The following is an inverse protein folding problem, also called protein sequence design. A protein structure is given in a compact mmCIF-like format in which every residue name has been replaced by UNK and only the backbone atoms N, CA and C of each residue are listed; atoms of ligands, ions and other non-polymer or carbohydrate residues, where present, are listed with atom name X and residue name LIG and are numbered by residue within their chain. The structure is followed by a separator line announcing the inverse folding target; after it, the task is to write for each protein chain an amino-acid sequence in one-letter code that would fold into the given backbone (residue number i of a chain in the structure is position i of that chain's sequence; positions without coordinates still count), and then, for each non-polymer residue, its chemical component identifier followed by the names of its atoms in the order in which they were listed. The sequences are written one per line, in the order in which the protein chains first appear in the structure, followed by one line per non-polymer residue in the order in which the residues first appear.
data_IF_089344482416
#
_entry.id   IF_089344482416
#
_cell.length_a   1.000
_cell.length_b   1.000
_cell.length_c   1.000
_cell.angle_alpha   90.00
_cell.angle_beta   90.00
_cell.angle_gamma   90.00
#
_symmetry.space_group_name_H-M   'P 1'
#
loop_
_entity.id
_entity.type
_entity.pdbx_description
1 polymer ?
#
# COMPACT_ATOMS: atom_id res chain seq x y z
N UNK A 1 -4.50 14.05 42.36
CA UNK A 1 -4.71 12.61 41.21
C UNK A 1 -4.13 11.34 42.25
N UNK A 2 -5.05 10.42 42.23
CA UNK A 2 -4.02 9.17 43.15
C UNK A 2 -3.60 8.77 41.90
N UNK A 3 -1.93 8.32 42.18
CA UNK A 3 -1.54 7.11 41.47
C UNK A 3 -2.58 5.91 41.50
N UNK A 4 -2.60 5.50 39.78
CA UNK A 4 -2.73 4.07 39.47
C UNK A 4 -2.51 3.06 40.15
N UNK A 5 -3.16 1.97 40.69
CA UNK A 5 -2.83 0.84 42.04
C UNK A 5 -2.48 -0.49 40.47
N UNK A 6 -3.20 -0.47 39.80
CA UNK A 6 -2.86 -2.02 39.04
C UNK A 6 -3.35 -1.19 37.50
N UNK A 7 -2.35 -1.75 36.89
CA UNK A 7 -2.88 -1.77 35.08
C UNK A 7 -2.58 -3.31 34.68
N UNK A 8 -3.63 -3.90 34.27
CA UNK A 8 -3.93 -5.34 33.76
C UNK A 8 -3.79 -5.33 32.21
N UNK A 9 -2.87 -5.75 31.72
CA UNK A 9 -3.06 -5.99 30.32
C UNK A 9 -3.59 -7.64 30.26
N UNK A 10 -4.76 -7.48 28.76
CA UNK A 10 -4.98 -8.63 28.59
C UNK A 10 -4.93 -8.57 26.43
N UNK A 11 -4.97 -9.95 26.00
CA UNK A 11 -5.04 -10.31 24.82
C UNK A 11 -6.38 -10.95 24.84
N UNK A 12 -7.24 -10.88 23.94
CA UNK A 12 -8.60 -11.69 23.85
C UNK A 12 -8.28 -13.09 23.55
N UNK A 13 -8.81 -13.79 23.73
CA UNK A 13 -8.08 -15.64 23.52
C UNK A 13 -7.13 -15.78 23.86
N UNK A 14 -6.06 -15.05 24.93
CA UNK A 14 -4.50 -15.38 25.31
C UNK A 14 -5.22 -15.66 27.22
N UNK A 15 -4.58 -16.49 27.58
CA UNK A 15 -5.46 -17.44 28.37
C UNK A 15 -4.63 -16.55 30.01
N UNK A 16 -3.04 -15.87 29.25
CA UNK A 16 -2.41 -15.62 30.46
C UNK A 16 -2.38 -13.99 30.33
N UNK A 17 -2.22 -13.18 31.61
CA UNK A 17 -1.97 -11.55 31.39
C UNK A 17 -0.38 -11.04 30.67
N UNK A 18 -0.38 -10.56 29.78
CA UNK A 18 0.88 -10.21 29.64
C UNK A 18 1.99 -9.24 29.96
N UNK A 19 2.80 -9.64 29.84
CA UNK A 19 4.53 -8.94 30.39
C UNK A 19 4.13 -7.44 30.38
N UNK A 20 4.46 -6.97 31.65
CA UNK A 20 4.63 -5.34 31.91
C UNK A 20 5.67 -4.93 31.28
N UNK A 21 6.15 -3.90 30.55
CA UNK A 21 7.45 -3.06 30.33
C UNK A 21 7.25 -2.09 31.33
N UNK A 22 8.34 -1.02 31.58
CA UNK A 22 7.92 -0.25 32.28
C UNK A 22 7.66 0.61 32.14
N UNK A 23 6.62 1.61 33.18
CA UNK A 23 5.77 2.61 33.25
C UNK A 23 4.50 2.03 32.89
N UNK A 24 4.27 0.42 33.28
CA UNK A 24 2.90 0.15 32.51
C UNK A 24 2.54 0.08 31.32
N UNK A 25 3.00 0.19 30.78
CA UNK A 25 3.32 0.00 28.97
C UNK A 25 3.07 -1.69 28.34
N UNK A 26 2.44 -1.74 28.02
CA UNK A 26 2.86 -3.15 26.95
C UNK A 26 3.62 -3.46 25.92
N UNK A 27 4.88 -3.33 26.13
CA UNK A 27 5.73 -3.43 25.01
C UNK A 27 6.16 -4.84 24.20
N UNK A 28 5.89 -5.19 22.99
CA UNK A 28 6.14 -6.06 22.09
C UNK A 28 7.44 -6.17 21.42
N UNK A 29 8.32 -6.41 21.58
CA UNK A 29 10.10 -6.06 21.51
C UNK A 29 9.93 -6.92 19.51
N UNK A 30 9.41 -7.88 19.11
CA UNK A 30 9.21 -8.27 17.79
C UNK A 30 8.01 -8.81 17.51
N UNK A 31 7.48 -8.01 16.64
CA UNK A 31 6.19 -8.05 15.99
C UNK A 31 5.90 -9.05 15.14
N UNK A 32 5.04 -10.19 15.08
CA UNK A 32 4.23 -11.15 14.14
C UNK A 32 3.30 -11.27 13.97
N UNK A 33 2.56 -12.05 13.26
CA UNK A 33 0.97 -12.50 13.48
C UNK A 33 1.01 -13.29 14.35
N UNK A 34 1.60 -13.33 15.08
CA UNK A 34 0.59 -13.95 16.56
C UNK A 34 0.47 -12.59 17.62
N UNK A 35 1.04 -11.41 17.36
CA UNK A 35 0.72 -10.53 18.12
C UNK A 35 -0.29 -9.56 17.57
N UNK A 36 -1.03 -9.78 16.59
CA UNK A 36 -2.47 -9.68 16.07
C UNK A 36 -3.49 -9.90 17.06
N UNK A 37 -4.46 -8.99 17.30
CA UNK A 37 -5.34 -9.29 18.09
C UNK A 37 -6.08 -7.92 18.98
N UNK A 38 -7.47 -8.30 19.94
CA UNK A 38 -7.58 -7.10 20.52
C UNK A 38 -6.79 -7.25 22.14
N UNK A 39 -6.02 -5.75 22.75
CA UNK A 39 -5.56 -5.86 23.72
C UNK A 39 -6.69 -5.10 24.39
N UNK A 40 -6.80 -5.27 25.77
CA UNK A 40 -7.38 -4.64 26.94
C UNK A 40 -6.34 -4.23 27.96
N UNK A 41 -6.72 -3.01 28.44
CA UNK A 41 -5.70 -2.30 29.12
C UNK A 41 -7.02 -1.99 30.43
N UNK A 42 -7.21 -3.24 31.33
CA UNK A 42 -7.87 -2.58 32.83
C UNK A 42 -7.42 -1.51 33.87
N UNK A 43 -7.38 -0.38 33.96
CA UNK A 43 -6.86 0.42 34.88
C UNK A 43 -8.09 0.52 36.12
N UNK A 44 -7.38 0.04 37.41
CA UNK A 44 -7.60 0.43 38.74
C UNK A 44 -7.46 1.17 39.74
N UNK A 45 -7.76 2.07 40.09
CA UNK A 45 -7.70 2.78 41.52
C UNK A 45 -8.73 3.23 42.46
N UNK A 46 -8.16 3.87 43.66
CA UNK A 46 -9.52 3.69 44.86
C UNK A 46 -10.67 4.53 44.24
N UNK A 47 -10.75 5.00 43.30
CA UNK A 47 -11.78 5.96 42.57
C UNK A 47 -12.22 4.97 41.56
N UNK A 48 -11.94 3.81 41.12
CA UNK A 48 -13.11 3.29 40.61
C UNK A 48 -12.06 2.60 39.16
N UNK A 49 -12.45 2.02 37.99
CA UNK A 49 -11.93 1.02 37.24
C UNK A 49 -12.15 1.51 35.95
N UNK A 50 -11.39 1.49 35.12
CA UNK A 50 -11.07 2.48 33.60
C UNK A 50 -10.48 0.84 32.69
N UNK A 51 -11.28 1.10 31.49
CA UNK A 51 -10.71 -0.29 30.97
C UNK A 51 -10.77 0.41 28.75
N UNK A 52 -9.61 0.33 28.69
CA UNK A 52 -9.03 0.37 27.33
C UNK A 52 -8.79 -0.68 26.27
N UNK A 53 -9.35 -0.82 24.89
CA UNK A 53 -8.89 -1.61 24.25
C UNK A 53 -8.45 -1.47 22.58
N UNK A 54 -7.39 -2.07 22.69
CA UNK A 54 -6.67 -1.73 21.33
C UNK A 54 -6.68 -2.64 20.40
N UNK A 55 -6.77 -2.78 19.09
CA UNK A 55 -6.41 -3.91 18.21
C UNK A 55 -5.44 -4.01 17.20
N UNK A 56 -4.44 -4.23 17.25
CA UNK A 56 -3.54 -4.51 16.92
C UNK A 56 -3.28 -5.50 15.47
N UNK A 57 -2.97 -4.93 14.23
CA UNK A 57 -3.04 -5.55 13.22
C UNK A 57 -2.10 -5.56 11.81
N UNK A 58 -1.99 -6.63 11.40
CA UNK A 58 -0.50 -7.11 10.61
C UNK A 58 -0.39 -6.33 9.60
N UNK A 59 -1.01 -4.73 8.94
CA UNK A 59 -1.16 -4.27 7.73
C UNK A 59 -0.25 -2.87 7.92
N UNK A 60 1.17 -3.19 8.33
CA UNK A 60 2.02 -1.63 8.39
C UNK A 60 2.02 -1.47 6.80
N UNK A 61 1.66 -0.29 6.43
CA UNK A 61 1.64 0.15 5.15
C UNK A 61 2.47 1.07 5.07
N UNK A 62 3.52 1.34 5.96
CA UNK A 62 4.58 2.04 5.81
C UNK A 62 4.83 2.29 4.07
N UNK A 63 5.39 1.67 3.45
CA UNK A 63 6.27 1.11 2.27
C UNK A 63 4.54 1.38 0.99
N UNK A 64 3.48 1.50 1.35
CA UNK A 64 2.31 1.39 0.62
C UNK A 64 1.79 2.39 0.47
N UNK A 65 0.79 2.61 -0.97
CA UNK A 65 -0.23 3.53 -0.61
C UNK A 65 -1.13 3.15 -1.72
N UNK A 66 -2.53 4.05 -1.28
CA UNK A 66 -3.65 3.61 -2.46
C UNK A 66 -3.67 4.39 -3.27
N UNK A 67 -4.07 3.69 -4.00
CA UNK A 67 -4.08 4.38 -6.00
C UNK A 67 -5.74 4.45 -6.50
N UNK A 68 -6.08 5.21 -6.30
CA UNK A 68 -6.94 6.09 -6.97
C UNK A 68 -6.71 5.71 -8.74
N UNK A 69 -7.15 5.13 -9.56
CA UNK A 69 -6.29 5.35 -10.94
C UNK A 69 -7.04 5.68 -12.17
N UNK A 70 -8.29 6.17 -11.31
CA UNK A 70 -9.38 6.73 -12.89
C UNK A 70 -10.32 7.21 -11.68
N UNK A 71 -11.28 8.56 -12.82
CA UNK A 71 -12.31 8.85 -11.92
C UNK A 71 -13.46 8.22 -11.95
N UNK A 72 -14.07 8.34 -10.75
CA UNK A 72 -15.01 7.32 -10.19
C UNK A 72 -15.86 8.10 -9.01
N UNK A 73 -17.08 7.36 -9.08
CA UNK A 73 -18.43 7.65 -7.59
C UNK A 73 -18.24 6.46 -7.02
N UNK A 74 -17.47 5.65 -7.27
CA UNK A 74 -17.43 4.15 -6.22
C UNK A 74 -16.26 3.85 -5.91
N UNK A 75 -15.27 4.08 -6.21
CA UNK A 75 -13.30 4.08 -5.68
C UNK A 75 -13.55 5.09 -4.23
N UNK A 76 -13.38 4.13 -3.65
CA UNK A 76 -13.02 4.68 -1.97
C UNK A 76 -12.39 3.69 -0.93
N UNK A 77 -11.69 4.28 -0.37
CA UNK A 77 -11.20 3.71 1.09
C UNK A 77 -11.91 3.86 2.59
N UNK A 78 -12.69 2.99 2.47
CA UNK A 78 -13.15 3.41 4.07
C UNK A 78 -12.61 2.85 5.14
N UNK A 79 -12.22 3.78 6.34
CA UNK A 79 -11.62 3.56 7.38
C UNK A 79 -12.55 2.87 8.21
N UNK A 80 -12.14 1.78 8.83
CA UNK A 80 -12.81 0.58 10.01
C UNK A 80 -12.27 1.13 11.13
N UNK A 81 -12.88 2.71 11.96
CA UNK A 81 -12.49 2.97 13.20
C UNK A 81 -14.18 3.28 13.82
N UNK A 82 -14.42 2.88 14.97
CA UNK A 82 -15.32 3.00 15.87
C UNK A 82 -15.20 4.25 16.99
N UNK A 83 -15.15 5.21 16.67
CA UNK A 83 -15.33 6.75 17.77
C UNK A 83 -16.57 6.31 18.87
N UNK A 84 -16.70 6.03 20.02
CA UNK A 84 -17.50 5.98 21.05
C UNK A 84 -17.63 7.83 21.39
N UNK A 85 -16.52 8.59 21.01
CA UNK A 85 -16.82 9.80 22.05
C UNK A 85 -16.65 11.12 21.33
N UNK A 86 -17.79 12.26 21.03
CA UNK A 86 -17.16 13.02 20.25
C UNK A 86 -15.88 13.47 20.05
N UNK A 87 -15.13 14.48 19.32
CA UNK A 87 -13.82 14.56 19.06
C UNK A 87 -14.30 16.61 19.48
N UNK A 88 -13.14 16.61 20.93
CA UNK A 88 -13.43 18.14 20.98
C UNK A 88 -12.11 18.42 20.39
N UNK A 89 -11.08 17.93 19.73
CA UNK A 89 -9.86 18.08 18.78
C UNK A 89 -9.48 17.23 17.72
N UNK A 90 -8.58 17.28 17.26
CA UNK A 90 -8.37 16.71 16.42
C UNK A 90 -6.82 16.73 15.85
N UNK A 91 -6.24 16.48 14.85
CA UNK A 91 -4.89 16.19 14.11
C UNK A 91 -5.48 15.55 13.02
N UNK A 92 -5.55 15.65 11.45
CA UNK A 92 -5.16 14.46 10.37
C UNK A 92 -4.08 14.98 9.84
N UNK A 93 -3.19 14.07 9.21
CA UNK A 93 -1.75 13.89 8.39
C UNK A 93 -2.21 13.29 7.19
N UNK A 94 -1.85 13.48 5.69
CA UNK A 94 -1.61 12.71 5.09
C UNK A 94 -0.87 13.15 3.62
N UNK A 95 -0.34 11.84 3.06
CA UNK A 95 0.40 12.73 1.79
C UNK A 95 -0.53 12.33 0.42
N UNK A 96 -0.72 13.05 -0.49
CA UNK A 96 -1.45 13.23 -1.87
C UNK A 96 -0.36 13.19 -2.83
N UNK A 97 -0.64 12.12 -4.04
CA UNK A 97 0.16 12.64 -5.17
C UNK A 97 -0.90 12.18 -6.66
N UNK A 98 -0.97 13.65 -7.33
CA UNK A 98 -2.12 14.13 -8.47
C UNK A 98 -1.45 14.95 -9.24
N UNK A 99 -2.11 14.67 -10.55
CA UNK A 99 -1.79 15.67 -11.42
C UNK A 99 -3.51 16.38 -11.85
N UNK A 100 -4.48 16.58 -10.87
CA UNK A 100 -5.62 16.88 -10.96
C UNK A 100 -5.61 18.13 -10.80
N UNK A 101 -6.13 18.88 -12.10
CA UNK A 101 -6.38 20.25 -11.49
C UNK A 101 -8.21 20.74 -11.01
N UNK A 102 -8.41 19.83 -11.36
CA UNK A 102 -10.36 19.97 -10.79
C UNK A 102 -9.96 19.53 -9.46
N UNK A 103 -11.48 20.29 -8.41
CA UNK A 103 -12.00 19.99 -7.15
C UNK A 103 -11.57 18.71 -6.89
N UNK A 104 -11.02 18.35 -5.93
CA UNK A 104 -10.79 17.13 -5.18
C UNK A 104 -11.04 16.67 -3.50
N UNK A 105 -11.52 15.75 -2.97
CA UNK A 105 -11.97 15.45 -1.92
C UNK A 105 -10.39 13.87 -1.46
N UNK A 106 -9.51 15.01 -0.36
CA UNK A 106 -8.40 13.83 0.18
C UNK A 106 -8.96 12.80 1.40
N UNK A 107 -9.66 13.50 2.48
CA UNK A 107 -10.20 12.94 3.77
C UNK A 107 -11.35 13.32 4.17
N UNK A 108 -12.30 12.60 4.21
CA UNK A 108 -13.84 12.79 4.21
C UNK A 108 -14.36 12.14 5.37
N UNK A 109 -15.00 12.60 6.70
CA UNK A 109 -15.62 12.09 7.95
C UNK A 109 -16.77 13.09 7.68
N UNK A 110 -18.23 11.47 7.90
CA UNK A 110 -19.36 12.05 7.99
C UNK A 110 -19.57 11.49 8.79
N UNK A 111 -20.73 12.32 9.46
CA UNK A 111 -21.99 11.57 10.64
C UNK A 111 -22.86 11.60 10.23
N UNK A 112 -24.35 10.97 10.45
CA UNK A 112 -25.90 10.78 10.31
C UNK A 112 -26.54 12.59 9.63
N UNK A 113 -25.98 13.31 10.48
CA UNK A 113 -26.45 14.76 10.83
C UNK A 113 -25.72 15.28 9.65
N UNK A 114 -24.48 15.06 9.37
CA UNK A 114 -23.16 16.51 8.94
C UNK A 114 -22.63 15.53 7.54
N UNK A 115 -22.65 15.73 6.77
CA UNK A 115 -21.78 15.19 6.04
C UNK A 115 -20.65 15.71 6.04
N UNK A 116 -20.05 16.56 6.02
CA UNK A 116 -18.86 17.58 6.03
C UNK A 116 -18.55 17.73 7.48
N UNK A 117 -18.98 16.62 8.29
CA UNK A 117 -18.33 17.18 9.65
C UNK A 117 -16.86 17.52 9.76
N UNK A 118 -16.14 16.77 9.31
CA UNK A 118 -14.76 16.97 8.81
C UNK A 118 -14.36 16.92 7.09
N UNK A 119 -13.64 17.54 6.64
CA UNK A 119 -13.30 17.40 4.93
C UNK A 119 -12.10 18.35 4.84
N UNK A 120 -10.96 17.40 4.58
CA UNK A 120 -10.30 17.85 3.65
C UNK A 120 -10.14 18.19 2.17
N UNK A 121 -10.63 19.56 1.45
CA UNK A 121 -10.68 19.15 0.49
C UNK A 121 -9.57 20.22 -0.44
N UNK A 122 -9.64 19.67 -1.88
CA UNK A 122 -8.35 20.41 -2.58
C UNK A 122 -9.21 21.52 -3.56
N UNK A 123 -9.67 22.77 -3.55
CA UNK A 123 -10.46 23.42 -5.00
C UNK A 123 -9.64 23.45 -6.31
N UNK A 124 -8.33 23.56 -6.13
CA UNK A 124 -7.47 23.82 -6.92
C UNK A 124 -6.14 23.68 -6.73
N UNK A 125 -5.12 23.62 -7.71
CA UNK A 125 -3.84 23.64 -7.12
C UNK A 125 -3.62 24.66 -6.42
N UNK A 126 -2.46 24.73 -5.54
CA UNK A 126 -1.82 25.78 -5.04
C UNK A 126 -3.02 26.15 -3.41
N UNK A 127 -4.24 25.54 -3.33
CA UNK A 127 -5.24 25.59 -2.75
C UNK A 127 -5.89 24.56 -1.78
N UNK A 128 -5.75 24.38 -0.42
CA UNK A 128 -6.69 23.36 0.37
C UNK A 128 -7.55 23.71 1.03
N UNK A 129 -8.29 23.62 1.62
CA UNK A 129 -9.13 23.78 2.53
C UNK A 129 -9.86 22.11 3.57
N UNK A 130 -9.90 23.16 4.54
CA UNK A 130 -10.58 22.37 5.92
C UNK A 130 -12.09 22.90 6.58
N UNK A 131 -12.84 21.73 6.14
CA UNK A 131 -14.32 22.12 6.74
C UNK A 131 -14.33 21.35 7.74
N UNK A 132 -15.01 21.58 9.04
CA UNK A 132 -15.02 21.61 9.96
C UNK A 132 -16.84 21.95 10.58
N UNK A 133 -17.73 21.12 10.64
CA UNK A 133 -19.45 20.86 10.83
C UNK A 133 -19.89 22.07 9.76
N UNK A 134 -19.60 21.89 8.50
CA UNK A 134 -19.86 23.03 7.24
C UNK A 134 -20.07 23.76 7.22
N UNK A 135 -18.42 24.24 8.37
CA UNK A 135 -17.60 25.10 7.71
C UNK A 135 -16.27 25.62 7.41
N UNK A 136 -16.00 26.06 6.02
CA UNK A 136 -14.84 25.79 5.44
C UNK A 136 -13.87 26.82 5.75
N UNK A 137 -12.58 26.63 5.95
CA UNK A 137 -11.05 27.50 5.75
C UNK A 137 -10.31 27.51 4.81
N UNK A 138 -10.01 28.06 3.93
CA UNK A 138 -8.91 27.71 3.02
C UNK A 138 -7.24 28.81 3.13
N UNK A 139 -6.21 27.64 2.87
CA UNK A 139 -5.35 28.26 2.77
C UNK A 139 -4.26 27.96 1.32
N UNK A 140 -3.68 28.85 1.37
CA UNK A 140 -3.21 29.24 -0.14
C UNK A 140 -1.48 28.91 0.29
N UNK A 141 -1.01 27.55 -0.47
CA UNK A 141 0.23 27.16 -0.23
C UNK A 141 0.84 27.32 -2.28
N UNK A 142 2.26 27.39 -2.54
CA UNK A 142 2.92 27.51 -3.37
C UNK A 142 2.50 26.04 -4.30
N UNK A 143 2.41 26.27 -5.23
CA UNK A 143 1.82 25.22 -6.61
C UNK A 143 3.48 24.54 -6.79
N UNK A 144 3.39 23.44 -6.37
CA UNK A 144 4.19 22.18 -6.52
C UNK A 144 4.18 20.81 -7.47
N UNK A 145 4.14 20.76 -8.76
CA UNK A 145 3.97 20.02 -9.42
C UNK A 145 5.58 18.49 -9.64
N UNK A 146 4.64 17.36 -10.11
CA UNK A 146 5.40 16.88 -10.24
C UNK A 146 5.80 15.61 -8.68
N UNK A 147 5.54 16.38 -7.81
CA UNK A 147 5.78 16.15 -6.28
C UNK A 147 4.91 15.84 -5.34
N UNK A 148 5.19 14.69 -4.85
CA UNK A 148 3.84 14.47 -3.59
C UNK A 148 3.88 15.29 -2.24
N UNK A 149 2.85 15.67 -2.01
CA UNK A 149 1.96 16.78 -1.28
C UNK A 149 1.62 16.52 0.54
N UNK A 150 2.19 16.01 1.49
CA UNK A 150 2.28 15.75 2.43
C UNK A 150 1.41 17.12 3.09
N UNK A 151 0.30 16.90 3.67
CA UNK A 151 -0.09 17.94 4.76
C UNK A 151 -0.75 17.48 6.10
N UNK A 152 -1.27 18.35 6.68
CA UNK A 152 -2.04 17.90 8.37
C UNK A 152 -2.34 18.93 8.75
N UNK A 153 -3.24 19.17 9.19
CA UNK A 153 -4.48 19.73 9.73
C UNK A 153 -4.68 19.62 11.46
N UNK A 154 -4.99 20.71 11.86
CA UNK A 154 -5.05 20.72 13.52
C UNK A 154 -6.52 21.53 13.91
N UNK A 155 -7.55 21.57 14.83
CA UNK A 155 -8.32 21.88 15.40
C UNK A 155 -8.93 21.55 16.63
N UNK A 156 -9.06 22.81 17.62
CA UNK A 156 -8.73 22.55 18.77
C UNK A 156 -10.48 23.53 19.08
N UNK A 157 -11.28 22.48 19.61
CA UNK A 157 -13.02 23.11 19.73
C UNK A 157 -12.54 24.48 20.55
N UNK A 158 -11.95 24.53 22.01
CA UNK A 158 -12.07 25.82 22.61
C UNK A 158 -11.28 26.63 21.99
N UNK A 159 -10.69 27.06 20.88
CA UNK A 159 -10.56 27.95 20.51
C UNK A 159 -10.74 28.63 19.05
N UNK A 160 -11.19 27.14 18.38
CA UNK A 160 -11.47 27.08 16.99
C UNK A 160 -10.28 27.44 16.34
N UNK A 161 -9.53 27.54 16.75
CA UNK A 161 -7.54 27.79 15.91
C UNK A 161 -7.36 26.24 15.45
N UNK A 162 -7.25 26.71 13.88
CA UNK A 162 -6.94 25.31 12.74
C UNK A 162 -5.23 25.94 12.77
N UNK A 163 -4.71 24.62 13.03
CA UNK A 163 -3.16 24.68 11.96
C UNK A 163 -3.17 23.59 11.19
N UNK A 164 -2.12 24.35 10.22
CA UNK A 164 -1.93 23.63 8.53
C UNK A 164 -0.46 23.33 8.71
N UNK A 165 0.05 22.58 8.02
CA UNK A 165 1.06 22.66 7.30
C UNK A 165 1.29 22.14 6.26
N UNK A 166 1.84 22.45 5.45
CA UNK A 166 2.11 22.08 4.13
C UNK A 166 3.89 21.60 3.79
N UNK A 167 4.25 20.53 3.69
CA UNK A 167 5.19 19.65 3.44
C UNK A 167 6.11 20.14 4.77
N UNK A 168 5.69 19.49 6.34
CA UNK A 168 6.38 20.10 7.34
C UNK A 168 6.49 21.13 7.32
N UNK A 169 6.30 21.94 6.90
CA UNK A 169 6.10 23.66 7.69
C UNK A 169 4.86 24.29 8.05
N UNK A 170 5.41 24.79 9.00
CA UNK A 170 3.96 25.60 9.88
C UNK A 170 3.24 26.76 8.78
N UNK A 171 1.64 26.93 8.27
CA UNK A 171 1.60 27.84 7.64
C UNK A 171 0.51 28.38 8.79
N UNK A 172 0.14 30.18 8.55
CA UNK A 172 -0.27 30.96 9.41
C UNK A 172 -1.83 30.21 9.86
N UNK A 173 -2.32 30.21 11.40
CA UNK A 173 -3.05 30.13 12.41
C UNK A 173 -4.43 30.78 11.82
N UNK A 174 -5.60 29.97 12.03
CA UNK A 174 -6.97 30.93 11.33
C UNK A 174 -8.02 30.13 12.37
N UNK A 175 -8.86 30.68 12.24
CA UNK A 175 -10.08 30.10 13.37
C UNK A 175 -11.26 29.65 12.49
N UNK A 176 -12.17 28.22 12.87
CA UNK A 176 -13.45 27.87 12.70
C UNK A 176 -13.73 27.67 13.59
N UNK A 177 -15.25 27.66 13.59
CA UNK A 177 -16.18 26.27 14.56
C UNK A 177 -15.71 26.58 16.00
N UNK A 178 -15.71 27.57 16.96
CA UNK A 178 -15.14 27.76 17.70
C UNK A 178 -16.47 27.28 18.99
N UNK A 179 -15.87 26.14 20.01
CA UNK A 179 -16.80 25.79 20.75
C UNK A 179 -17.52 25.06 20.06
N UNK A 180 -17.45 24.20 19.03
CA UNK A 180 -17.95 23.22 18.18
C UNK A 180 -17.60 21.63 18.58
N UNK A 181 -18.42 20.88 18.38
CA UNK A 181 -18.14 19.78 18.99
C UNK A 181 -18.45 18.48 17.72
N UNK A 182 -17.51 18.19 17.20
CA UNK A 182 -17.27 16.96 16.19
C UNK A 182 -18.16 15.61 16.14
N UNK A 183 -18.94 15.28 15.78
CA UNK A 183 -20.12 14.01 15.78
C UNK A 183 -19.30 12.66 15.91
N UNK A 184 -19.97 11.84 16.18
CA UNK A 184 -19.76 10.28 16.23
C UNK A 184 -21.05 9.96 16.19
N UNK A 185 -21.21 8.49 15.50
CA UNK A 185 -20.49 7.87 14.94
C UNK A 185 -20.15 8.12 13.35
N UNK A 186 -19.36 8.16 12.99
CA UNK A 186 -18.40 8.58 11.74
C UNK A 186 -18.56 7.43 10.81
N UNK A 187 -18.42 8.01 9.73
CA UNK A 187 -18.44 7.10 8.44
C UNK A 187 -17.28 8.18 7.81
N UNK A 188 -15.71 7.25 7.66
CA UNK A 188 -14.58 7.97 7.33
C UNK A 188 -13.95 7.48 5.93
N UNK A 189 -14.03 8.57 4.88
CA UNK A 189 -13.90 7.90 3.39
C UNK A 189 -12.06 8.71 3.15
N UNK A 190 -11.35 7.95 2.36
CA UNK A 190 -10.48 8.52 1.20
C UNK A 190 -10.55 8.17 -0.57
N UNK A 191 -10.80 9.22 -1.45
CA UNK A 191 -10.68 9.21 -2.27
C UNK A 191 -12.28 9.70 -2.75
N UNK A 192 -12.97 9.82 -2.14
CA UNK A 192 -14.47 10.28 -2.47
C UNK A 192 -14.75 11.25 -1.20
N UNK A 193 -15.91 12.37 -1.96
CA UNK A 193 -16.14 14.06 -0.74
C UNK A 193 -17.86 12.46 -0.73
N UNK A 194 -18.17 12.78 0.46
CA UNK A 194 -19.51 12.32 1.23
C UNK A 194 -20.54 13.35 1.24
N UNK A 195 -21.48 13.09 0.41
CA UNK A 195 -22.81 13.82 0.48
C UNK A 195 -23.75 13.24 1.49
N UNK A 196 -23.79 12.12 2.09
CA UNK A 196 -24.54 11.62 2.85
C UNK A 196 -23.52 10.41 3.62
N UNK A 197 -24.29 10.15 4.85
CA UNK A 197 -23.51 9.16 5.38
C UNK A 197 -23.23 7.84 4.88
N UNK A 198 -22.11 7.69 4.32
CA UNK A 198 -21.54 6.56 4.15
C UNK A 198 -21.70 6.32 2.08
N UNK A 199 -21.88 7.73 1.57
CA UNK A 199 -22.73 7.66 0.22
C UNK A 199 -22.68 9.28 -0.64
N UNK A 200 -23.34 9.20 -1.28
CA UNK A 200 -23.64 10.51 -2.17
C UNK A 200 -22.07 11.29 -2.92
N UNK A 201 -21.47 10.68 -3.38
CA UNK A 201 -20.14 10.63 -4.18
C UNK A 201 -20.41 11.12 -5.32
N UNK A 202 -20.16 12.17 -5.63
CA UNK A 202 -19.87 12.63 -7.12
C UNK A 202 -18.46 12.67 -7.99
N UNK A 203 -18.14 11.61 -8.78
CA UNK A 203 -17.39 11.51 -9.56
C UNK A 203 -16.26 12.83 -10.06
N UNK A 204 -16.58 13.93 -9.93
CA UNK A 204 -16.27 15.51 -10.46
C UNK A 204 -15.28 15.89 -9.20
N UNK A 205 -15.75 15.15 -8.04
CA UNK A 205 -15.14 15.54 -6.61
C UNK A 205 -13.92 14.22 -6.00
N UNK A 206 -14.38 13.63 -7.10
CA UNK A 206 -13.15 11.85 -6.82
C UNK A 206 -11.92 12.30 -6.74
N UNK A 207 -11.01 11.91 -5.69
CA UNK A 207 -9.12 11.61 -6.22
C UNK A 207 -9.09 10.28 -6.99
N UNK A 208 -8.02 10.86 -7.46
CA UNK A 208 -7.86 10.04 -8.96
C UNK A 208 -6.01 10.86 -8.43
N UNK A 209 -5.24 9.64 -8.18
CA UNK A 209 -3.61 9.42 -8.02
C UNK A 209 -3.34 8.57 -6.75
N UNK A 210 -2.23 8.83 -5.84
CA UNK A 210 -2.13 8.04 -4.59
C UNK A 210 -2.27 8.57 -3.70
N UNK A 211 -2.86 7.82 -2.38
CA UNK A 211 -3.00 8.94 -1.16
C UNK A 211 -1.98 7.57 -0.44
N UNK A 212 -1.19 8.27 0.88
CA UNK A 212 -0.42 7.33 1.75
C UNK A 212 -0.33 8.03 3.21
N UNK A 213 0.79 7.48 4.04
CA UNK A 213 0.75 8.13 5.07
C UNK A 213 -0.32 8.86 5.94
N UNK A 214 -1.36 8.03 5.79
CA UNK A 214 -2.62 8.63 6.88
C UNK A 214 -2.72 8.08 8.32
N UNK A 215 -3.16 9.67 9.18
CA UNK A 215 -2.91 9.34 10.44
C UNK A 215 -3.87 10.11 11.13
N UNK A 216 -4.45 10.27 12.23
CA UNK A 216 -5.32 11.02 13.16
C UNK A 216 -5.42 10.77 14.21
N UNK A 217 -4.77 11.83 14.61
CA UNK A 217 -5.39 12.13 16.72
C UNK A 217 -6.37 12.77 16.90
N UNK A 218 -6.69 12.60 18.13
CA UNK A 218 -7.84 13.34 19.10
C UNK A 218 -7.62 14.38 19.70
N UNK A 219 -6.18 14.92 19.86
CA UNK A 219 -5.26 16.13 20.27
C UNK A 219 -4.43 17.47 18.73
N UNK A 220 -4.29 17.97 19.34
CA UNK A 220 -2.96 18.86 18.91
C UNK A 220 -1.91 17.89 18.74
N UNK A 221 -1.10 18.11 17.80
CA UNK A 221 0.48 17.64 17.78
C UNK A 221 1.27 18.76 17.79
N UNK A 222 2.45 19.08 17.91
CA UNK A 222 3.91 19.92 17.91
C UNK A 222 3.86 19.68 16.30
N UNK A 223 5.01 20.65 15.81
CA UNK A 223 5.69 20.61 14.54
C UNK A 223 7.04 19.89 14.66
N UNK A 224 7.09 19.25 15.91
CA UNK A 224 8.18 17.86 15.69
C UNK A 224 7.33 16.37 15.30
N UNK A 225 6.12 16.45 16.36
CA UNK A 225 4.91 15.42 15.44
C UNK A 225 4.66 15.29 14.41
N UNK A 226 4.29 16.32 13.39
CA UNK A 226 3.86 16.73 12.38
C UNK A 226 5.39 16.33 11.00
N UNK A 227 6.10 15.98 11.77
CA UNK A 227 7.54 16.28 10.85
C UNK A 227 7.63 14.54 10.89
N UNK A 228 7.93 13.98 12.31
CA UNK A 228 7.74 12.28 12.46
C UNK A 228 6.56 11.58 12.14
N UNK A 229 5.35 12.27 11.72
CA UNK A 229 4.51 11.68 10.79
C UNK A 229 4.81 11.22 9.38
N UNK A 230 5.37 12.77 9.10
CA UNK A 230 5.97 13.18 7.51
C UNK A 230 6.93 11.47 7.39
N UNK A 231 7.31 11.21 7.77
CA UNK A 231 8.60 9.71 7.90
C UNK A 231 7.80 8.72 8.26
N UNK A 232 6.36 8.76 8.43
CA UNK A 232 5.68 7.46 8.85
C UNK A 232 6.52 6.61 10.20
N UNK A 233 6.69 7.42 10.97
CA UNK A 233 7.12 7.16 12.55
C UNK A 233 6.64 8.38 13.54
N UNK A 234 5.42 8.54 13.91
CA UNK A 234 4.79 9.19 14.55
C UNK A 234 5.59 9.24 16.15
N UNK A 235 5.80 10.21 16.62
CA UNK A 235 6.19 10.29 18.44
C UNK A 235 4.73 9.89 19.67
N UNK A 236 3.69 10.12 18.98
CA UNK A 236 2.15 10.07 19.68
C UNK A 236 1.24 9.37 18.82
N UNK A 237 1.07 8.40 19.79
CA UNK A 237 -0.07 7.20 19.73
C UNK A 237 -1.60 7.43 18.58
N UNK A 238 -1.62 7.96 17.40
CA UNK A 238 -2.60 8.27 17.06
C UNK A 238 -4.31 6.96 17.21
N UNK A 239 -4.74 7.84 16.98
CA UNK A 239 -6.23 6.93 16.88
C UNK A 239 -6.38 5.82 15.62
N UNK A 240 -5.90 6.29 14.62
CA UNK A 240 -5.41 5.45 13.64
C UNK A 240 -4.56 6.22 13.11
N UNK A 241 -3.93 4.65 12.81
CA UNK A 241 -2.51 5.59 11.66
C UNK A 241 -1.95 4.47 10.56
N UNK A 242 -1.12 4.97 9.44
CA UNK A 242 -1.09 4.03 8.32
C UNK A 242 -0.02 2.75 8.89
N UNK A 243 0.46 2.83 9.83
CA UNK A 243 1.61 1.52 10.58
C UNK A 243 0.43 0.50 10.94
N UNK A 244 -0.53 0.62 11.26
CA UNK A 244 -2.17 -0.14 12.13
C UNK A 244 -3.59 0.35 11.49
N UNK A 245 -3.74 0.82 10.29
CA UNK A 245 -4.65 1.10 9.28
C UNK A 245 -5.86 0.08 9.10
N UNK A 246 -6.73 0.50 9.82
CA UNK A 246 -8.05 -0.93 10.01
C UNK A 246 -8.52 0.05 8.48
N UNK A 247 -8.77 -1.07 7.30
CA UNK A 247 -9.60 -0.54 6.02
C UNK A 247 -10.49 -1.38 5.58
N UNK A 248 -11.06 -0.56 4.49
CA UNK A 248 -12.39 -1.81 3.74
C UNK A 248 -11.49 -1.12 2.26
N UNK A 249 -11.13 -1.86 1.25
CA UNK A 249 -11.43 -1.17 -0.12
C UNK A 249 -12.86 -1.26 -1.02
N UNK A 250 -13.41 -0.31 -1.23
CA UNK A 250 -14.87 -0.42 -2.38
C UNK A 250 -14.47 0.08 -3.31
N UNK A 251 -14.57 -0.75 -4.68
CA UNK A 251 -14.90 -0.08 -6.39
C UNK A 251 -13.06 -0.31 -6.60
N UNK A 252 -12.97 0.33 -7.30
CA UNK A 252 -11.53 -0.20 -8.24
C UNK A 252 -10.37 0.81 -7.00
N UNK A 253 -10.18 1.27 -5.97
CA UNK A 253 -9.44 2.03 -5.39
C UNK A 253 -8.28 0.86 -4.65
N UNK A 254 -7.18 0.34 -5.80
CA UNK A 254 -6.23 -0.69 -5.50
C UNK A 254 -5.41 0.02 -5.53
N UNK A 255 -3.97 -0.44 -4.85
CA UNK A 255 -2.56 -0.16 -4.89
C UNK A 255 -2.43 -1.16 -5.94
N UNK A 256 -1.99 -1.37 -7.23
CA UNK A 256 -1.10 -2.41 -7.99
C UNK A 256 0.03 -1.48 -8.22
N UNK A 257 0.93 -2.36 -7.78
CA UNK A 257 1.82 -1.76 -8.18
C UNK A 257 3.10 -1.89 -9.21
N UNK A 258 3.54 -1.25 -10.26
CA UNK A 258 4.65 -2.06 -11.24
C UNK A 258 6.13 -3.21 -10.27
N UNK A 259 6.07 -4.75 -10.74
CA UNK A 259 6.63 -5.46 -10.58
C UNK A 259 8.36 -4.54 -10.60
N UNK A 260 9.06 -4.89 -9.47
CA UNK A 260 10.68 -4.23 -9.83
C UNK A 260 11.19 -4.98 -11.28
N UNK A 261 11.74 -4.26 -11.92
CA UNK A 261 12.49 -5.12 -13.57
C UNK A 261 11.51 -5.71 -14.65
N UNK A 262 9.97 -5.35 -14.25
CA UNK A 262 8.64 -5.88 -15.24
C UNK A 262 9.39 -5.11 -16.64
N UNK A 263 9.14 -6.24 -17.33
CA UNK A 263 9.05 -5.94 -19.14
C UNK A 263 8.67 -7.06 -19.60
N UNK A 264 7.34 -6.70 -20.66
CA UNK A 264 7.28 -7.12 -21.97
C UNK A 264 8.13 -8.05 -22.38
N UNK A 265 8.64 -9.43 -22.99
CA UNK A 265 9.67 -9.82 -24.24
C UNK A 265 8.55 -10.07 -25.70
N UNK A 266 7.08 -10.77 -25.21
CA UNK A 266 6.29 -10.33 -25.71
C UNK A 266 5.17 -10.14 -25.29
N UNK A 267 4.66 -8.57 -25.79
CA UNK A 267 3.73 -7.67 -25.69
C UNK A 267 2.22 -8.56 -25.16
N UNK A 268 1.62 -8.92 -24.04
CA UNK A 268 0.66 -9.87 -23.67
C UNK A 268 0.57 -11.29 -22.98
N UNK A 269 1.72 -11.57 -23.60
CA UNK A 269 2.04 -13.51 -23.88
C UNK A 269 3.47 -13.47 -22.80
N UNK A 270 4.05 -12.64 -22.32
CA UNK A 270 5.14 -13.13 -22.23
C UNK A 270 6.27 -12.24 -21.34
N UNK A 271 6.16 -12.11 -20.26
CA UNK A 271 7.15 -11.09 -19.13
C UNK A 271 8.20 -11.93 -18.13
N UNK A 272 9.41 -10.83 -18.39
CA UNK A 272 10.65 -11.05 -16.90
C UNK A 272 9.61 -9.91 -15.86
N UNK A 273 10.63 -10.18 -14.68
CA UNK A 273 10.60 -9.53 -13.37
C UNK A 273 11.50 -9.99 -12.29
N UNK A 274 11.93 -8.98 -11.55
CA UNK A 274 12.15 -9.52 -10.28
C UNK A 274 11.06 -9.94 -9.32
N UNK A 275 11.95 -10.62 -8.30
CA UNK A 275 10.77 -10.81 -7.50
C UNK A 275 10.20 -10.59 -7.15
N UNK A 276 8.56 -10.58 -6.94
CA UNK A 276 7.49 -9.70 -6.42
C UNK A 276 7.19 -10.07 -4.80
N UNK A 277 7.73 -8.82 -4.36
CA UNK A 277 8.12 -8.28 -2.87
C UNK A 277 6.45 -8.13 -2.04
N UNK A 278 5.58 -7.66 -2.81
CA UNK A 278 4.38 -7.28 -2.03
C UNK A 278 2.80 -7.11 -2.94
N UNK A 279 1.96 -7.33 -1.86
CA UNK A 279 0.46 -7.64 -3.15
C UNK A 279 0.37 -7.04 -4.00
N UNK A 280 0.81 -5.19 -3.85
CA UNK A 280 0.33 -4.58 -4.99
C UNK A 280 1.01 -5.58 -6.52
N UNK A 281 2.10 -5.74 -6.76
CA UNK A 281 2.91 -6.69 -7.64
C UNK A 281 2.40 -7.68 -8.05
N UNK A 282 1.51 -8.72 -7.71
CA UNK A 282 0.42 -9.45 -7.71
C UNK A 282 -0.45 -9.04 -8.71
N UNK A 283 -1.37 -8.10 -8.04
CA UNK A 283 -2.16 -7.58 -8.26
C UNK A 283 -2.01 -6.66 -9.44
N UNK A 284 -1.12 -5.86 -9.85
CA UNK A 284 -0.49 -5.45 -10.99
C UNK A 284 -0.54 -6.49 -12.36
N UNK A 285 0.50 -7.88 -11.97
CA UNK A 285 0.42 -8.89 -12.72
C UNK A 285 -1.18 -9.45 -13.69
N UNK A 286 -2.11 -9.69 -12.53
CA UNK A 286 -3.26 -10.06 -12.96
C UNK A 286 -4.02 -8.90 -13.83
N UNK A 287 -3.68 -7.84 -13.72
CA UNK A 287 -4.56 -6.77 -14.17
C UNK A 287 -3.98 -6.33 -15.65
N UNK A 288 -2.62 -6.99 -15.79
CA UNK A 288 -1.76 -7.11 -16.80
C UNK A 288 -2.22 -8.59 -17.54
N UNK A 289 -3.13 -9.07 -17.55
CA UNK A 289 -3.12 -10.33 -18.45
C UNK A 289 -2.65 -11.36 -17.84
N UNK A 290 -1.88 -11.25 -16.38
CA UNK A 290 -0.86 -12.17 -16.30
C UNK A 290 -1.88 -13.70 -15.22
N UNK A 291 -1.37 -14.32 -15.42
CA UNK A 291 -2.37 -16.04 -14.43
C UNK A 291 -1.46 -17.15 -14.22
N UNK A 292 -0.18 -16.62 -14.95
CA UNK A 292 0.79 -17.83 -14.59
C UNK A 292 2.67 -16.71 -13.52
N UNK A 293 2.65 -17.13 -12.70
CA UNK A 293 4.16 -17.02 -12.29
C UNK A 293 5.21 -17.62 -12.08
N UNK A 294 6.00 -17.82 -13.00
CA UNK A 294 7.07 -18.64 -12.63
C UNK A 294 8.09 -18.27 -11.94
N UNK A 295 8.31 -18.92 -10.50
CA UNK A 295 9.48 -18.28 -10.06
C UNK A 295 10.54 -19.47 -9.87
N UNK A 296 11.86 -19.07 -10.10
CA UNK A 296 13.21 -19.41 -10.55
C UNK A 296 13.76 -19.85 -8.65
N UNK A 297 13.11 -18.61 -8.07
CA UNK A 297 14.27 -18.96 -6.48
C UNK A 297 13.91 -19.88 -5.57
N UNK A 298 14.70 -20.40 -4.91
CA UNK A 298 14.50 -21.36 -3.87
C UNK A 298 13.61 -21.42 -3.05
N UNK A 299 13.36 -20.22 -2.19
CA UNK A 299 11.85 -19.75 -1.86
C UNK A 299 10.82 -19.65 -2.64
N UNK A 300 9.55 -19.32 -2.03
CA UNK A 300 8.12 -19.14 -2.47
C UNK A 300 8.54 -17.67 -2.57
N UNK A 301 7.85 -16.48 -3.52
CA UNK A 301 7.51 -15.23 -3.57
C UNK A 301 7.12 -15.09 -2.30
N UNK A 302 7.05 -13.93 -1.45
CA UNK A 302 6.04 -14.04 -0.63
C UNK A 302 4.18 -13.33 -0.89
N UNK A 303 3.62 -13.14 0.03
CA UNK A 303 2.63 -12.95 -0.69
C UNK A 303 1.78 -13.31 -1.66
N UNK A 304 2.50 -14.83 -2.36
CA UNK A 304 1.87 -15.50 -3.70
C UNK A 304 0.52 -16.04 -3.45
N UNK A 305 0.18 -16.20 -2.05
CA UNK A 305 -1.44 -16.63 -2.15
C UNK A 305 -2.41 -15.03 -2.09
N UNK A 306 -2.03 -13.61 -2.08
CA UNK A 306 -2.71 -12.80 -1.96
C UNK A 306 -3.66 -12.71 -3.34
N UNK A 307 -3.28 -13.22 -4.32
CA UNK A 307 -3.94 -13.34 -5.67
C UNK A 307 -4.28 -14.89 -6.29
N UNK A 308 -5.17 -15.63 -5.81
CA UNK A 308 -5.70 -17.02 -6.30
C UNK A 308 -5.55 -17.19 -7.49
N UNK A 309 -5.73 -15.90 -8.21
CA UNK A 309 -5.98 -15.84 -9.82
C UNK A 309 -4.57 -15.86 -10.52
N UNK A 310 -3.42 -15.91 -9.68
CA UNK A 310 -2.43 -16.57 -10.03
C UNK A 310 -1.78 -17.62 -10.11
N UNK A 311 -1.42 -18.62 -10.52
CA UNK A 311 -0.80 -19.92 -11.05
C UNK A 311 0.56 -19.89 -10.28
N UNK A 312 1.13 -20.26 -9.36
CA UNK A 312 2.35 -20.11 -8.78
C UNK A 312 3.18 -21.38 -9.28
N UNK A 313 3.98 -21.27 -10.21
CA UNK A 313 4.96 -22.43 -10.84
C UNK A 313 5.96 -22.18 -10.28
N UNK A 314 6.55 -23.79 -9.80
CA UNK A 314 8.18 -23.48 -8.69
C UNK A 314 9.46 -24.15 -9.81
N UNK A 315 10.18 -23.50 -10.51
CA UNK A 315 11.63 -24.10 -11.21
C UNK A 315 12.58 -23.79 -10.39
N UNK A 316 12.76 -24.58 -9.29
CA UNK A 316 14.05 -24.26 -8.62
C UNK A 316 15.24 -24.16 -9.06
N UNK A 317 15.83 -23.24 -9.16
CA UNK A 317 17.15 -22.94 -9.79
C UNK A 317 18.53 -22.28 -8.75
N UNK A 318 19.25 -23.50 -8.78
CA UNK A 318 20.26 -22.36 -7.75
C UNK A 318 20.76 -21.02 -8.23
N UNK A 319 21.24 -20.18 -7.16
CA UNK A 319 21.57 -18.66 -7.83
C UNK A 319 22.93 -18.94 -8.54
N UNK A 320 23.16 -18.02 -9.55
CA UNK A 320 24.26 -18.27 -10.43
C UNK A 320 24.50 -19.03 -11.89
N UNK A 321 23.37 -20.16 -11.09
CA UNK A 321 23.51 -21.23 -12.60
C UNK A 321 22.32 -20.82 -13.38
N UNK A 322 22.70 -21.63 -14.76
CA UNK A 322 22.07 -22.06 -15.40
C UNK A 322 20.63 -22.60 -15.24
N UNK A 323 19.33 -22.48 -15.41
CA UNK A 323 17.91 -23.62 -15.59
C UNK A 323 18.70 -25.20 -16.31
N UNK A 324 18.14 -26.29 -15.71
CA UNK A 324 18.29 -27.20 -16.73
C UNK A 324 17.94 -27.44 -18.00
N UNK A 325 17.89 -28.44 -18.98
CA UNK A 325 16.91 -28.77 -19.79
C UNK A 325 15.93 -29.01 -19.68
N UNK A 326 15.46 -29.64 -18.43
CA UNK A 326 14.10 -30.15 -17.94
C UNK A 326 13.29 -29.03 -17.73
N UNK A 327 14.08 -28.38 -17.06
CA UNK A 327 13.09 -27.03 -16.17
C UNK A 327 13.04 -26.14 -18.08
N UNK A 328 13.94 -25.83 -18.55
CA UNK A 328 14.10 -25.00 -19.68
C UNK A 328 12.49 -25.90 -20.65
N UNK A 329 12.64 -26.72 -20.79
CA UNK A 329 11.14 -27.78 -21.20
C UNK A 329 10.07 -27.47 -20.59
N UNK A 330 10.09 -27.38 -19.28
CA UNK A 330 8.92 -27.30 -18.40
C UNK A 330 8.26 -25.57 -18.58
N UNK A 331 9.51 -24.84 -18.19
CA UNK A 331 9.04 -22.97 -18.76
C UNK A 331 8.31 -23.20 -20.12
N UNK A 332 8.78 -23.63 -20.99
CA UNK A 332 8.45 -23.39 -22.51
C UNK A 332 7.32 -24.24 -22.66
N UNK A 333 6.57 -25.41 -22.15
CA UNK A 333 5.39 -26.22 -21.96
C UNK A 333 4.47 -25.32 -21.21
N UNK A 334 4.59 -24.61 -19.72
CA UNK A 334 3.58 -23.70 -19.65
C UNK A 334 3.20 -22.79 -19.91
N UNK A 335 4.40 -21.98 -20.84
CA UNK A 335 3.87 -20.86 -21.70
C UNK A 335 3.24 -20.68 -22.50
N UNK A 336 3.12 -22.08 -23.71
CA UNK A 336 2.51 -22.49 -24.35
C UNK A 336 0.86 -22.77 -24.14
N UNK A 337 0.89 -23.65 -22.89
CA UNK A 337 -0.07 -23.73 -22.73
C UNK A 337 -1.04 -22.85 -21.93
N UNK A 338 -0.40 -21.60 -21.70
CA UNK A 338 -1.25 -20.65 -20.77
C UNK A 338 -1.39 -19.49 -22.29
N UNK A 339 -0.33 -19.51 -23.20
CA UNK A 339 -0.69 -18.80 -24.30
C UNK A 339 -1.61 -19.52 -24.97
N UNK A 340 -2.27 -20.34 -25.10
CA UNK A 340 -3.08 -21.04 -25.64
C UNK A 340 -4.98 -20.56 -25.00
N UNK A 341 -4.59 -20.51 -24.09
CA UNK A 341 -5.88 -20.02 -23.26
C UNK A 341 -5.83 -18.49 -23.25
N UNK A 342 -5.16 -17.52 -23.52
CA UNK A 342 -4.95 -16.03 -23.86
C UNK A 342 -4.90 -15.56 -22.54
N UNK A 343 -3.63 -16.91 -22.09
CA UNK A 343 -3.14 -16.01 -20.40
C UNK A 343 -2.01 -15.57 -20.43
N UNK A 344 -1.26 -14.59 -20.01
CA UNK A 344 0.24 -14.39 -19.94
C UNK A 344 0.73 -15.23 -19.06
N UNK A 345 2.01 -15.22 -19.39
CA UNK A 345 2.98 -15.69 -18.34
C UNK A 345 3.94 -14.76 -17.58
N UNK A 346 4.60 -14.47 -16.11
CA UNK A 346 5.82 -13.85 -15.85
C UNK A 346 6.52 -15.03 -15.47
N UNK A 347 7.86 -14.97 -15.54
CA UNK A 347 9.10 -15.36 -14.98
C UNK A 347 10.11 -14.42 -14.39
N UNK A 348 10.45 -15.05 -12.84
CA UNK A 348 10.93 -14.16 -12.12
C UNK A 348 11.96 -15.01 -11.49
N UNK A 349 13.25 -14.18 -11.69
CA UNK A 349 14.48 -15.04 -10.28
C UNK A 349 14.76 -13.76 -8.90
N UNK A 350 15.45 -13.60 -8.18
CA UNK A 350 16.03 -12.51 -8.02
C UNK A 350 15.72 -11.41 -7.94
N UNK A 351 16.62 -10.66 -9.01
CA UNK A 351 17.21 -9.37 -9.64
C UNK A 351 16.21 -9.24 -11.19
N UNK A 352 15.66 -10.75 -11.65
CA UNK A 352 14.92 -10.89 -12.76
C UNK A 352 16.13 -10.64 -14.46
N UNK A 353 17.19 -10.87 -13.93
CA UNK A 353 18.73 -10.80 -15.10
C UNK A 353 19.02 -12.50 -15.61
N UNK A 354 20.40 -12.79 -14.56
CA UNK A 354 20.59 -13.94 -14.98
C UNK A 354 20.01 -15.17 -15.85
N UNK A 355 18.91 -16.10 -14.40
CA UNK A 355 18.25 -17.01 -14.89
C UNK A 355 17.05 -16.74 -15.59
N UNK A 356 16.50 -15.62 -15.18
CA UNK A 356 15.07 -15.14 -15.94
C UNK A 356 15.45 -15.04 -17.40
N UNK A 357 16.48 -14.41 -17.70
CA UNK A 357 17.07 -13.93 -19.35
C UNK A 357 17.43 -15.34 -19.47
N UNK A 358 17.98 -16.04 -19.45
CA UNK A 358 18.25 -17.55 -19.68
C UNK A 358 16.86 -17.77 -20.61
N UNK A 359 16.32 -18.16 -19.19
CA UNK A 359 14.42 -18.89 -20.21
C UNK A 359 14.18 -18.03 -21.32
N UNK A 360 13.94 -16.47 -20.92
CA UNK A 360 13.46 -16.27 -22.11
C UNK A 360 14.39 -15.64 -23.27
N UNK A 361 15.48 -16.31 -23.35
CA UNK A 361 16.02 -16.12 -24.59
C UNK A 361 16.20 -17.73 -25.32
N UNK A 362 15.81 -18.89 -24.41
CA UNK A 362 15.79 -20.09 -24.90
C UNK A 362 14.21 -20.09 -25.53
N UNK A 363 12.95 -19.49 -24.44
CA UNK A 363 11.90 -18.96 -25.76
C UNK A 363 11.71 -18.49 -27.07
N UNK A 364 12.68 -17.38 -26.90
CA UNK A 364 12.70 -16.51 -28.45
C UNK A 364 13.59 -17.67 -29.30
N UNK A 365 14.85 -18.34 -29.19
CA UNK A 365 15.23 -19.67 -29.50
C UNK A 365 13.74 -20.11 -30.51
N UNK A 366 13.00 -20.65 -29.53
CA UNK A 366 11.98 -21.90 -29.86
C UNK A 366 10.89 -21.06 -30.61
N UNK A 367 10.43 -19.48 -30.28
CA UNK A 367 9.13 -19.05 -31.03
C UNK A 367 9.51 -18.56 -32.54
N UNK A 368 10.77 -18.12 -32.40
CA UNK A 368 11.41 -16.88 -33.31
C UNK A 368 12.26 -17.54 -34.32
N UNK A 369 12.78 -19.11 -33.73
CA UNK A 369 14.09 -19.44 -34.61
C UNK A 369 15.19 -18.73 -34.43
N UNK A 370 15.94 -18.24 -33.62
CA UNK A 370 16.92 -17.51 -33.95
C UNK A 370 17.68 -17.99 -33.27
N UNK A 371 19.37 -17.63 -33.45
CA UNK A 371 20.47 -18.36 -32.92
C UNK A 371 20.51 -18.18 -31.67
N UNK A 372 21.15 -18.46 -30.76
CA UNK A 372 21.22 -18.88 -29.62
C UNK A 372 22.16 -17.20 -29.37
N UNK A 373 23.13 -17.04 -30.11
CA UNK A 373 23.74 -15.49 -29.87
C UNK A 373 22.55 -14.35 -29.77
N UNK A 374 21.91 -14.59 -31.61
CA UNK A 374 21.30 -13.54 -31.55
C UNK A 374 19.31 -13.30 -30.57
N UNK A 375 19.28 -14.47 -29.72
CA UNK A 375 18.49 -14.62 -28.92
C UNK A 375 19.19 -13.98 -27.62
N UNK A 376 20.44 -14.40 -27.21
CA UNK A 376 21.13 -13.36 -25.97
C UNK A 376 20.98 -11.77 -26.02
N UNK A 377 21.39 -11.56 -27.31
CA UNK A 377 21.64 -9.89 -28.03
C UNK A 377 19.91 -9.49 -27.97
N UNK A 378 18.92 -10.10 -28.20
CA UNK A 378 17.89 -9.52 -28.50
C UNK A 378 17.03 -9.20 -26.99
N UNK A 379 17.25 -10.37 -26.37
CA UNK A 379 17.23 -9.83 -24.74
C UNK A 379 18.08 -8.84 -23.86
N UNK A 380 19.65 -9.26 -23.97
CA UNK A 380 20.16 -7.89 -23.43
C UNK A 380 19.33 -6.91 -24.02
N UNK A 381 18.75 -6.19 -25.40
CA UNK A 381 18.72 -5.23 -25.61
C UNK A 381 17.27 -4.85 -25.28
N UNK A 382 16.50 -5.74 -25.27
CA UNK A 382 15.01 -5.68 -24.19
C UNK A 382 14.80 -5.65 -22.53
N UNK A 383 16.00 -6.17 -22.26
CA UNK A 383 16.40 -6.39 -20.71
C UNK A 383 17.72 -5.89 -20.48
N UNK A 384 18.40 -4.78 -20.03
CA UNK A 384 19.35 -4.95 -20.23
C UNK A 384 20.03 -5.36 -18.86
N UNK A 385 21.14 -5.96 -18.94
CA UNK A 385 22.05 -6.64 -17.99
C UNK A 385 21.19 -8.27 -17.55
N UNK A 386 20.50 -8.73 -18.30
CA UNK A 386 20.27 -9.93 -18.62
C UNK A 386 21.50 -10.96 -19.23
N UNK A 387 21.48 -12.17 -18.67
CA UNK A 387 22.01 -13.16 -18.75
C UNK A 387 23.82 -12.86 -18.42
N UNK A 388 24.09 -13.11 -17.14
CA UNK A 388 24.79 -12.30 -16.09
C UNK A 388 26.40 -13.92 -16.76
N UNK A 389 26.18 -14.86 -16.60
CA UNK A 389 27.46 -15.87 -17.13
C UNK A 389 27.44 -16.52 -18.54
N UNK A 390 28.53 -16.89 -18.33
CA UNK A 390 29.42 -17.69 -19.60
C UNK A 390 28.12 -19.01 -19.30
N UNK A 391 28.22 -19.43 -18.30
CA UNK A 391 27.53 -20.49 -18.48
C UNK A 391 25.80 -20.59 -18.50
N UNK A 392 25.63 -19.46 -18.40
CA UNK A 392 24.12 -19.07 -18.98
C UNK A 392 23.95 -18.83 -20.35
N UNK A 393 24.95 -18.27 -21.01
CA UNK A 393 25.19 -17.97 -22.22
C UNK A 393 25.38 -19.50 -23.23
N UNK A 394 25.35 -19.93 -22.56
CA UNK A 394 26.36 -21.50 -23.23
C UNK A 394 25.20 -22.56 -22.81
N UNK A 395 24.15 -22.33 -21.95
CA UNK A 395 22.98 -22.86 -21.99
C UNK A 395 22.17 -22.14 -22.74
N UNK A 396 21.86 -21.20 -23.32
CA UNK A 396 20.90 -21.01 -24.01
C UNK A 396 21.56 -21.14 -25.47
N UNK A 397 22.66 -21.15 -25.95
CA UNK A 397 23.55 -21.85 -27.15
C UNK A 397 23.33 -23.30 -27.40
N UNK A 398 23.49 -23.76 -26.36
CA UNK A 398 23.39 -25.48 -26.17
C UNK A 398 21.89 -25.83 -26.77
N UNK A 399 20.80 -25.11 -26.24
CA UNK A 399 19.40 -25.23 -26.06
C UNK A 399 19.30 -25.40 -27.66
N UNK A 400 19.73 -23.94 -28.38
CA UNK A 400 19.46 -23.40 -29.30
C UNK A 400 19.85 -24.51 -30.72
N UNK A 401 20.92 -24.88 -30.40
CA UNK A 401 21.22 -26.19 -31.14
C UNK A 401 20.47 -27.16 -31.25
N UNK A 402 20.13 -27.53 -30.20
CA UNK A 402 19.41 -28.92 -29.72
C UNK A 402 17.94 -28.90 -30.53
N UNK A 403 17.19 -27.54 -30.35
CA UNK A 403 16.08 -27.77 -31.04
C UNK A 403 16.19 -27.61 -32.72
N UNK A 404 17.15 -27.40 -33.63
CA UNK A 404 17.82 -27.39 -35.05
C UNK A 404 18.19 -28.70 -35.26
N UNK A 405 18.89 -29.16 -34.08
CA UNK A 405 19.24 -30.73 -34.87
C UNK A 405 17.99 -32.17 -34.50
N UNK A 406 17.04 -31.84 -33.82
CA UNK A 406 16.37 -32.75 -33.34
C UNK A 406 16.45 -33.47 -32.35
N UNK A 407 17.78 -33.41 -31.63
CA UNK A 407 18.31 -34.23 -30.67
C UNK A 407 17.09 -34.19 -29.81
N UNK A 408 16.95 -34.87 -28.47
CA UNK A 408 15.87 -34.63 -27.49
C UNK A 408 17.12 -33.93 -26.63
N UNK A 409 16.45 -32.87 -25.96
CA UNK A 409 17.07 -32.12 -24.83
C UNK A 409 17.28 -32.35 -23.16
#
# INVERSE_FOLDING_TARGET
MGRPQEFLWEKEGSPVPLQKGPDSILLIHSFNKTHVGTYTCTVTSTQGRAVASYTLWMNDLRSSVFVFPQESKTAHVQVLLELELPLHNFTVCLRSFTDLTRPYSLFSYATKKQSNEILIFKPKPGQYELTVGDKALSFTVPIIVGESEHVCFSWESSTGIVGFWFNGKPWPRKGVQNGYTVGVPAYIVLGQDQDSFGGGFDARQSFVGEISSVYMWDTGISNSGVRAAMYDSPDQTPIFGWRNFLYKIVGEAMGASKPPNFSWVVEGRLAGLAMPREPGHYRYLREHGVRHLVSLSERAPPHHGCCPQIQLHRLRVPDFTPPSPEQIQSFLQIVEEANSRGEAVAVHCMLGHGRTGTLLACYLCKERHLAGGDAIREIRRLRPGSIETAEQEQAVIRFCQCLRTGEET
#
